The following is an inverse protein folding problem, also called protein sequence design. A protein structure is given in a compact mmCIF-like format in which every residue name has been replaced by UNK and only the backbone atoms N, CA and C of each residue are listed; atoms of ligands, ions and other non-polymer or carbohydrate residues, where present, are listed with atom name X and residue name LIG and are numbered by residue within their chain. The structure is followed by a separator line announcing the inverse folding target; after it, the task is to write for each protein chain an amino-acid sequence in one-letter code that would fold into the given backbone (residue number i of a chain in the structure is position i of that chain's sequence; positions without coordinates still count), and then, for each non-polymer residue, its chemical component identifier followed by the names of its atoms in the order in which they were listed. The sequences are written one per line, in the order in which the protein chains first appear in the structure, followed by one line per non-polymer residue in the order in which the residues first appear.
data_IF_266851902799
#
_entry.id   IF_266851902799
#
_cell.length_a   1.000
_cell.length_b   1.000
_cell.length_c   1.000
_cell.angle_alpha   90.00
_cell.angle_beta   90.00
_cell.angle_gamma   90.00
#
_symmetry.space_group_name_H-M   'P 1'
#
loop_
_entity.id
_entity.type
_entity.pdbx_description
1 polymer ?
#
# COMPACT_ATOMS: atom_id res chain seq x y z
N UNK A 1 -4.55 12.62 3.94
CA UNK A 1 -5.02 13.45 5.03
C UNK A 1 -4.53 14.89 4.35
N UNK A 2 -3.06 14.71 4.06
CA UNK A 2 -2.79 16.07 3.46
C UNK A 2 -3.63 16.56 2.46
N UNK A 3 -3.88 15.90 1.33
CA UNK A 3 -5.21 16.50 0.31
C UNK A 3 -6.50 17.27 1.45
N UNK A 4 -6.52 16.43 2.35
CA UNK A 4 -7.74 16.98 3.11
C UNK A 4 -7.34 18.23 3.78
N UNK A 5 -6.56 18.28 4.56
CA UNK A 5 -5.43 19.31 4.68
C UNK A 5 -5.22 20.97 4.10
N UNK A 6 -5.47 21.04 2.49
CA UNK A 6 -5.26 21.49 1.54
C UNK A 6 -6.82 22.24 1.16
N UNK A 7 -7.76 21.52 1.50
CA UNK A 7 -9.23 21.72 1.80
C UNK A 7 -9.47 22.70 3.36
N UNK A 8 -9.28 24.29 3.36
CA UNK A 8 -9.69 24.78 4.42
C UNK A 8 -10.77 24.60 4.84
N UNK A 9 -11.48 24.40 4.26
CA UNK A 9 -13.77 24.02 4.56
C UNK A 9 -13.56 22.91 5.66
N UNK A 10 -12.76 21.83 4.82
CA UNK A 10 -12.80 20.37 5.83
C UNK A 10 -12.09 20.37 7.33
N UNK A 11 -10.94 20.97 7.07
CA UNK A 11 -9.79 21.58 8.19
C UNK A 11 -10.68 22.60 9.28
N UNK A 12 -11.30 23.82 9.02
CA UNK A 12 -12.61 24.51 9.52
C UNK A 12 -13.77 24.08 10.49
N UNK A 13 -14.14 22.58 10.19
CA UNK A 13 -14.88 21.81 10.50
C UNK A 13 -14.42 20.82 11.19
N UNK A 14 -13.68 20.25 11.19
CA UNK A 14 -12.21 18.81 11.60
C UNK A 14 -11.23 19.48 11.63
N UNK A 15 -10.95 20.23 13.04
CA UNK A 15 -9.67 21.21 13.68
C UNK A 15 -8.47 20.15 14.48
N UNK A 16 -9.28 19.06 14.47
CA UNK A 16 -8.18 17.95 14.42
C UNK A 16 -7.41 17.01 13.42
N UNK A 17 -8.11 17.35 12.41
CA UNK A 17 -6.87 16.72 10.83
C UNK A 17 -6.15 17.32 11.10
N UNK A 18 -6.11 19.07 11.51
CA UNK A 18 -4.74 19.61 11.03
C UNK A 18 -4.21 18.58 11.68
N UNK A 19 -4.11 19.07 13.55
CA UNK A 19 -2.91 18.03 14.20
C UNK A 19 -3.17 16.75 14.16
N UNK A 20 -3.51 15.96 13.33
CA UNK A 20 -3.56 14.73 13.05
C UNK A 20 -1.99 14.52 11.79
N UNK A 21 -2.21 15.72 10.93
CA UNK A 21 -1.12 15.59 9.88
C UNK A 21 0.37 15.54 10.27
N UNK A 22 1.06 14.34 9.44
CA UNK A 22 2.89 14.35 9.59
C UNK A 22 3.10 14.92 8.62
N UNK A 23 3.82 15.60 9.51
CA UNK A 23 5.24 16.49 9.27
C UNK A 23 6.37 16.24 9.33
N UNK A 24 6.79 15.21 9.85
CA UNK A 24 8.04 15.02 11.48
C UNK A 24 8.31 13.61 10.82
N UNK A 25 7.86 13.07 9.62
CA UNK A 25 8.95 12.06 8.92
C UNK A 25 10.22 11.74 9.27
N UNK A 26 11.19 10.69 9.78
CA UNK A 26 12.62 10.85 9.24
C UNK A 26 13.12 10.54 8.44
N UNK A 27 12.58 9.82 7.41
CA UNK A 27 12.72 9.15 5.94
C UNK A 27 12.01 9.43 4.87
N UNK A 28 10.77 10.35 5.36
CA UNK A 28 10.00 10.83 3.61
C UNK A 28 9.29 12.26 3.97
N UNK A 29 9.15 12.53 2.84
CA UNK A 29 8.25 13.66 2.59
C UNK A 29 6.88 13.41 3.43
N UNK A 30 6.58 12.68 2.96
CA UNK A 30 4.93 11.97 3.26
C UNK A 30 4.44 10.71 3.95
N UNK A 31 3.40 10.19 4.36
CA UNK A 31 3.29 8.81 4.62
C UNK A 31 2.84 8.27 3.17
N UNK A 32 2.95 7.25 2.51
CA UNK A 32 2.36 6.31 1.93
C UNK A 32 1.04 5.91 1.79
N UNK A 33 1.27 5.82 3.61
CA UNK A 33 -0.52 5.39 3.82
C UNK A 33 -1.69 5.80 3.94
N UNK A 34 -3.10 5.89 3.40
CA UNK A 34 -3.93 6.15 3.01
C UNK A 34 -5.13 6.30 3.76
N UNK A 35 -6.11 5.06 3.13
CA UNK A 35 -6.93 4.77 3.84
C UNK A 35 -6.92 3.18 4.41
N UNK A 36 -8.35 2.64 5.01
CA UNK A 36 -7.77 1.45 6.06
C UNK A 36 -9.13 1.51 5.07
N UNK A 37 -9.33 -0.16 4.41
CA UNK A 37 -10.76 -0.68 3.80
C UNK A 37 -10.87 -2.40 4.70
N UNK A 38 -12.54 -2.32 4.94
CA UNK A 38 -13.10 -3.36 4.70
C UNK A 38 -13.83 -3.53 3.39
N UNK A 39 -13.85 -5.16 2.91
CA UNK A 39 -14.87 -5.42 1.88
C UNK A 39 -16.41 -5.04 3.07
N UNK A 40 -17.65 -4.73 2.17
CA UNK A 40 -18.54 -4.33 2.64
C UNK A 40 -19.19 -5.77 3.36
N UNK A 41 -19.13 -7.31 2.76
CA UNK A 41 -19.56 -8.51 2.66
C UNK A 41 -18.71 -9.21 3.79
N UNK A 42 -18.00 -8.31 4.66
CA UNK A 42 -17.01 -9.15 5.90
C UNK A 42 -18.09 -8.91 6.90
N UNK A 43 -17.75 -9.88 7.90
CA UNK A 43 -18.17 -9.75 9.10
C UNK A 43 -17.43 -8.81 10.08
N UNK A 44 -16.45 -9.07 10.81
CA UNK A 44 -15.50 -8.09 11.93
C UNK A 44 -14.63 -7.51 10.65
N UNK A 45 -14.24 -8.15 9.42
CA UNK A 45 -12.95 -7.67 8.84
C UNK A 45 -11.66 -8.13 8.90
N UNK A 46 -11.38 -8.75 10.21
CA UNK A 46 -9.90 -8.82 10.86
C UNK A 46 -10.13 -10.34 10.57
N UNK A 47 -10.81 -11.56 10.59
CA UNK A 47 -10.22 -13.03 10.40
C UNK A 47 -9.73 -12.89 9.14
N UNK A 48 -9.45 -13.92 8.94
CA UNK A 48 -8.20 -14.35 7.47
C UNK A 48 -9.00 -14.18 6.55
N UNK A 49 -10.48 -15.46 6.45
CA UNK A 49 -11.38 -15.46 5.44
C UNK A 49 -11.74 -13.60 5.01
N UNK A 50 -12.01 -12.69 6.23
CA UNK A 50 -12.30 -10.91 5.85
C UNK A 50 -11.30 -10.90 5.48
N UNK A 51 -10.06 -11.08 5.70
CA UNK A 51 -8.94 -9.94 5.01
C UNK A 51 -8.63 -10.54 3.79
N UNK A 52 -8.77 -11.57 3.22
CA UNK A 52 -8.38 -12.44 2.28
C UNK A 52 -9.69 -12.20 1.26
N UNK A 53 -10.87 -11.63 1.68
CA UNK A 53 -11.89 -11.31 0.80
C UNK A 53 -11.58 -9.57 0.06
N UNK A 54 -11.32 -8.82 1.55
CA UNK A 54 -11.02 -7.42 1.24
C UNK A 54 -10.19 -7.22 0.40
N UNK A 55 -8.69 -7.94 0.51
CA UNK A 55 -7.82 -7.64 -0.39
C UNK A 55 -7.85 -8.29 -1.92
N UNK A 56 -8.22 -9.48 -1.81
CA UNK A 56 -8.59 -10.13 -3.41
C UNK A 56 -9.46 -9.08 -4.15
N UNK A 57 -10.84 -8.81 -3.55
CA UNK A 57 -11.60 -7.94 -4.18
C UNK A 57 -11.07 -6.51 -4.76
N UNK A 58 -10.29 -6.13 -4.28
CA UNK A 58 -9.64 -4.60 -4.22
C UNK A 58 -8.54 -4.81 -5.12
N UNK A 59 -8.07 -5.77 -5.03
CA UNK A 59 -7.00 -6.20 -6.41
C UNK A 59 -7.79 -6.43 -8.18
N UNK A 60 -9.02 -7.05 -7.79
CA UNK A 60 -9.50 -7.48 -8.44
C UNK A 60 -10.10 -6.10 -9.41
N UNK A 61 -11.00 -5.28 -8.54
CA UNK A 61 -11.61 -3.73 -8.27
C UNK A 61 -10.48 -2.98 -9.21
N UNK A 62 -9.31 -3.21 -8.43
CA UNK A 62 -8.18 -2.30 -9.70
C UNK A 62 -8.22 -2.48 -10.66
N UNK A 63 -8.22 -3.76 -11.32
CA UNK A 63 -7.78 -4.14 -12.53
C UNK A 63 -8.82 -3.89 -13.63
N UNK A 64 -10.43 -4.02 -13.12
CA UNK A 64 -11.82 -3.89 -13.50
C UNK A 64 -11.90 -2.64 -13.63
N UNK A 65 -11.11 -1.69 -12.57
CA UNK A 65 -11.51 -0.11 -12.79
C UNK A 65 -10.19 0.45 -13.33
N UNK A 66 -8.80 0.06 -14.17
CA UNK A 66 -7.69 0.43 -14.62
C UNK A 66 -8.11 1.55 -15.71
N UNK A 67 -9.28 1.01 -16.98
CA UNK A 67 -9.13 2.17 -17.58
C UNK A 67 -10.68 2.96 -17.29
N UNK A 68 -11.49 3.13 -16.19
CA UNK A 68 -12.05 3.79 -15.84
C UNK A 68 -12.26 5.01 -15.63
N UNK A 69 -12.78 6.20 -15.88
CA UNK A 69 -13.41 7.78 -15.26
C UNK A 69 -13.08 7.49 -13.41
N UNK A 70 -12.15 8.28 -13.31
CA UNK A 70 -12.30 8.69 -11.59
C UNK A 70 -13.33 8.47 -10.50
N UNK A 71 -14.79 8.98 -11.45
CA UNK A 71 -15.88 9.02 -10.90
C UNK A 71 -16.62 7.68 -11.06
N UNK A 72 -16.39 6.85 -11.89
CA UNK A 72 -16.85 5.55 -11.90
C UNK A 72 -15.62 4.47 -10.94
N UNK A 73 -14.32 4.69 -10.97
CA UNK A 73 -13.89 4.00 -10.11
C UNK A 73 -14.13 4.14 -8.45
N UNK A 74 -14.61 5.57 -8.29
CA UNK A 74 -15.00 6.03 -7.02
C UNK A 74 -15.80 5.60 -6.23
N UNK A 75 -17.05 5.93 -7.01
CA UNK A 75 -18.45 4.95 -7.00
C UNK A 75 -18.15 3.99 -7.16
N UNK A 76 -17.43 2.81 -7.80
CA UNK A 76 -17.41 1.42 -7.70
C UNK A 76 -17.07 1.10 -6.52
N UNK A 77 -15.52 1.54 -5.25
CA UNK A 77 -14.77 1.09 -4.52
C UNK A 77 -16.34 1.69 -3.24
N UNK A 78 -16.73 2.30 -3.20
CA UNK A 78 -17.58 2.82 -2.26
C UNK A 78 -19.02 2.14 -2.55
N UNK A 79 -19.36 1.52 -3.29
CA UNK A 79 -20.31 0.21 -3.29
C UNK A 79 -19.93 -1.20 -3.04
N UNK A 80 -18.74 -1.41 -2.63
CA UNK A 80 -18.06 -2.15 -2.21
C UNK A 80 -17.26 -2.57 -1.25
N UNK A 81 -16.70 -1.40 -0.68
CA UNK A 81 -15.77 -1.18 0.74
C UNK A 81 -16.51 -0.34 1.51
N UNK A 82 -16.05 0.07 2.64
CA UNK A 82 -16.08 1.13 3.89
C UNK A 82 -14.37 1.38 4.01
N UNK A 83 -14.48 2.69 4.86
CA UNK A 83 -13.73 2.74 5.94
C UNK A 83 -14.17 3.67 6.88
N UNK A 84 -13.97 3.18 8.24
CA UNK A 84 -12.41 2.34 8.48
C UNK A 84 -12.73 1.31 8.27
N UNK A 85 -11.57 0.76 8.12
CA UNK A 85 -11.11 -0.92 7.87
C UNK A 85 -10.17 -1.95 8.59
N UNK A 86 -9.72 -3.30 8.53
CA UNK A 86 -8.70 -3.54 8.98
C UNK A 86 -7.37 -4.17 7.83
N UNK A 87 -7.57 -3.31 6.79
CA UNK A 87 -6.63 -3.76 5.66
C UNK A 87 -6.27 -2.51 5.47
N UNK A 88 -5.01 -1.56 5.53
CA UNK A 88 -4.67 -0.37 5.27
C UNK A 88 -4.16 -0.07 4.01
N UNK A 89 -4.36 0.38 3.52
CA UNK A 89 -3.86 0.90 1.83
C UNK A 89 -2.77 2.15 1.84
N UNK A 90 -1.90 1.40 1.56
CA UNK A 90 -0.75 2.37 0.97
C UNK A 90 -0.97 3.07 -0.62
N UNK A 91 -0.51 4.43 -1.17
CA UNK A 91 -0.22 4.57 -2.46
C UNK A 91 1.20 5.00 -3.03
N UNK A 92 1.26 4.79 -3.94
CA UNK A 92 2.77 5.05 -4.87
C UNK A 92 2.72 6.25 -4.80
N UNK A 93 4.13 7.26 -4.89
CA UNK A 93 4.17 8.62 -4.83
C UNK A 93 3.94 8.44 -6.38
N UNK A 94 3.32 9.64 -6.70
CA UNK A 94 3.49 10.69 -8.23
C UNK A 94 4.60 10.08 -8.69
N UNK A 95 5.19 9.47 -10.05
CA UNK A 95 5.98 9.42 -10.54
C UNK A 95 6.66 7.87 -10.24
N UNK A 96 6.40 7.35 -9.22
CA UNK A 96 7.07 5.98 -8.67
C UNK A 96 8.02 6.17 -8.52
N UNK A 97 8.76 4.87 -8.86
CA UNK A 97 10.25 5.03 -8.64
C UNK A 97 11.13 5.86 -9.20
N UNK A 98 11.01 7.03 -9.62
CA UNK A 98 11.24 7.89 -10.21
C UNK A 98 11.52 9.08 -9.25
N UNK A 99 10.79 8.98 -8.09
CA UNK A 99 10.17 10.25 -6.70
C UNK A 99 10.49 9.58 -5.86
N UNK A 100 10.55 8.48 -5.60
CA UNK A 100 10.35 7.66 -4.71
C UNK A 100 10.85 5.73 -4.53
N UNK A 101 11.86 5.84 -3.88
CA UNK A 101 12.15 4.37 -3.73
C UNK A 101 12.15 3.28 -2.94
N UNK A 102 10.64 3.43 -2.13
CA UNK A 102 10.21 2.49 -1.01
C UNK A 102 9.53 1.42 -1.50
N UNK A 103 9.17 0.50 -0.19
CA UNK A 103 8.36 -0.79 -0.49
C UNK A 103 7.18 -0.60 -1.45
N UNK A 104 6.36 0.60 -1.41
CA UNK A 104 5.35 0.92 -2.04
C UNK A 104 5.73 0.64 -3.56
N UNK A 105 6.64 1.73 -3.99
CA UNK A 105 6.89 2.00 -4.94
C UNK A 105 7.94 0.32 -6.07
N UNK A 106 8.40 0.29 -5.27
CA UNK A 106 9.02 -1.95 -5.70
C UNK A 106 8.22 -2.63 -5.85
N UNK A 107 7.00 -2.86 -5.05
CA UNK A 107 6.41 -3.83 -4.97
C UNK A 107 5.34 -3.60 -6.18
N UNK A 108 4.45 -2.17 -6.55
CA UNK A 108 4.12 -1.99 -7.41
C UNK A 108 4.61 -2.17 -9.34
N UNK A 109 5.85 -1.81 -8.96
CA UNK A 109 6.58 -1.57 -10.11
C UNK A 109 7.21 -3.04 -10.50
N UNK A 110 6.76 -4.06 -9.79
CA UNK A 110 7.54 -5.82 -9.65
C UNK A 110 5.71 -5.81 -10.82
N UNK A 111 4.91 -5.66 -9.89
CA UNK A 111 3.48 -6.69 -10.54
C UNK A 111 3.16 -5.72 -11.88
N UNK A 112 3.72 -4.22 -12.54
CA UNK A 112 3.62 -3.51 -13.88
C UNK A 112 4.89 -4.84 -14.69
N UNK A 113 5.94 -4.83 -13.85
CA UNK A 113 7.23 -5.68 -14.86
C UNK A 113 6.66 -6.97 -15.30
N UNK A 114 5.78 -7.40 -14.47
CA UNK A 114 5.20 -9.26 -14.52
C UNK A 114 3.91 -8.79 -15.55
N UNK A 115 3.46 -7.78 -16.27
CA UNK A 115 2.07 -7.74 -17.05
C UNK A 115 0.71 -7.75 -15.69
N UNK A 116 1.42 -7.76 -14.78
CA UNK A 116 -0.18 -7.45 -13.55
C UNK A 116 -0.64 -6.41 -13.10
N UNK A 117 -2.14 -6.01 -12.71
CA UNK A 117 -2.56 -5.40 -12.19
C UNK A 117 -1.50 -4.76 -11.11
N UNK A 118 -0.93 -3.49 -11.19
CA UNK A 118 -0.12 -2.47 -10.39
C UNK A 118 -1.07 -2.56 -8.77
N UNK A 119 -1.31 -3.34 -8.41
CA UNK A 119 -1.92 -3.84 -7.10
C UNK A 119 -1.45 -4.98 -6.23
N UNK A 120 -0.49 -4.75 -5.21
CA UNK A 120 0.18 -5.67 -4.28
C UNK A 120 -0.17 -6.25 -2.92
N UNK A 121 -0.11 -6.85 -2.54
CA UNK A 121 -0.75 -6.90 -0.89
C UNK A 121 1.39 -7.84 -0.28
N UNK A 122 1.80 -7.09 0.61
CA UNK A 122 2.72 -7.10 1.35
C UNK A 122 2.72 -7.33 3.08
N UNK A 123 3.31 -7.88 3.56
CA UNK A 123 3.89 -7.69 5.18
C UNK A 123 5.10 -7.74 5.62
N UNK A 124 5.66 -6.71 6.63
CA UNK A 124 6.68 -6.41 7.31
C UNK A 124 7.27 -7.52 7.84
N UNK A 125 8.79 -8.30 7.38
CA UNK A 125 9.21 -9.27 8.46
C UNK A 125 9.92 -8.73 9.45
N UNK A 126 9.41 -9.12 10.89
CA UNK A 126 9.97 -8.72 11.93
C UNK A 126 10.93 -9.36 12.79
N UNK A 127 11.75 -9.20 13.17
CA UNK A 127 12.97 -10.22 14.10
C UNK A 127 11.96 -10.61 15.30
N UNK A 128 11.97 -12.46 15.15
CA UNK A 128 11.37 -13.18 15.89
C UNK A 128 11.93 -13.32 17.56
N UNK A 129 13.29 -12.29 17.21
CA UNK A 129 14.10 -12.64 18.99
C UNK A 129 14.06 -11.22 19.48
N UNK A 130 13.98 -10.21 18.61
CA UNK A 130 13.97 -8.77 18.99
C UNK A 130 12.64 -7.96 18.92
N UNK A 131 13.02 -6.67 18.65
CA UNK A 131 11.90 -5.69 18.51
C UNK A 131 11.81 -4.63 17.27
N UNK A 132 12.86 -5.43 16.28
CA UNK A 132 13.19 -4.75 15.08
C UNK A 132 12.61 -4.92 13.73
N UNK A 133 13.09 -4.61 12.89
CA UNK A 133 13.07 -5.35 11.79
C UNK A 133 14.07 -6.83 11.44
N UNK A 134 13.59 -7.53 10.74
CA UNK A 134 14.19 -8.72 10.57
C UNK A 134 15.49 -8.07 9.32
N UNK A 135 16.42 -8.80 9.37
CA UNK A 135 17.55 -8.09 8.78
C UNK A 135 18.15 -8.59 7.27
N UNK A 136 18.70 -8.32 6.39
CA UNK A 136 18.54 -8.31 4.98
C UNK A 136 19.42 -10.13 4.81
N UNK A 137 20.13 -10.36 5.61
CA UNK A 137 21.07 -11.96 5.98
C UNK A 137 19.82 -12.60 6.04
N UNK A 138 19.23 -12.96 7.18
CA UNK A 138 18.13 -13.23 8.12
C UNK A 138 17.30 -13.46 7.12
N UNK A 139 16.50 -12.47 6.63
CA UNK A 139 15.45 -12.77 5.46
C UNK A 139 16.13 -13.41 4.29
N UNK A 140 17.63 -13.59 3.97
CA UNK A 140 17.62 -14.49 2.44
C UNK A 140 17.62 -16.06 3.08
N UNK A 141 18.56 -16.16 4.32
CA UNK A 141 18.59 -17.53 5.12
C UNK A 141 16.79 -17.87 4.85
N UNK A 142 15.69 -17.09 5.43
CA UNK A 142 14.68 -17.23 5.37
C UNK A 142 14.02 -17.51 4.04
N UNK A 143 14.57 -16.99 3.12
CA UNK A 143 14.03 -17.18 1.15
C UNK A 143 14.36 -18.90 1.11
N UNK A 144 15.59 -18.88 1.07
CA UNK A 144 16.56 -19.84 0.83
C UNK A 144 15.36 -21.41 1.48
N UNK A 145 15.54 -20.89 2.66
CA UNK A 145 14.86 -22.26 3.73
C UNK A 145 13.43 -22.29 3.10
N UNK A 146 12.77 -21.69 2.77
CA UNK A 146 11.12 -21.57 2.49
C UNK A 146 11.40 -21.67 0.84
N UNK A 147 12.13 -21.79 -0.15
CA UNK A 147 12.35 -22.14 -1.42
C UNK A 147 11.26 -20.82 -1.71
N UNK A 148 11.37 -19.08 -1.60
CA UNK A 148 10.79 -18.11 -1.51
C UNK A 148 11.70 -17.46 -2.59
N UNK A 149 11.15 -16.69 -3.52
CA UNK A 149 12.66 -15.84 -4.53
C UNK A 149 12.60 -14.98 -3.84
N UNK A 150 13.58 -14.24 -4.01
CA UNK A 150 14.11 -13.18 -3.25
C UNK A 150 14.84 -12.34 -4.20
N UNK A 151 14.46 -10.71 -4.33
CA UNK A 151 14.65 -10.04 -5.14
C UNK A 151 14.79 -7.97 -4.45
N UNK A 152 15.64 -7.65 -4.67
CA UNK A 152 16.26 -6.80 -4.11
C UNK A 152 15.89 -5.08 -4.63
N UNK A 153 15.65 -4.28 -4.37
CA UNK A 153 15.17 -2.65 -4.80
C UNK A 153 16.40 -2.43 -5.85
N UNK A 154 17.44 -2.86 -6.01
CA UNK A 154 18.62 -2.82 -7.14
C UNK A 154 18.61 -3.21 -7.98
N UNK A 155 17.65 -4.80 -8.02
CA UNK A 155 17.35 -5.94 -9.27
C UNK A 155 16.30 -5.31 -10.17
N UNK A 156 15.43 -4.44 -9.31
CA UNK A 156 14.41 -3.70 -9.56
C UNK A 156 14.30 -2.31 -10.46
N UNK A 157 15.82 -1.47 -9.66
CA UNK A 157 16.04 -0.66 -10.37
C UNK A 157 16.73 -0.90 -11.79
N UNK A 158 18.07 -1.62 -11.97
CA UNK A 158 18.24 -2.27 -12.58
C UNK A 158 17.36 -2.52 -14.04
N UNK A 159 16.71 -3.37 -13.81
CA UNK A 159 15.65 -3.77 -14.66
C UNK A 159 14.62 -2.86 -15.32
N UNK A 160 14.51 -1.85 -14.85
CA UNK A 160 13.87 -0.75 -15.70
C UNK A 160 14.60 0.62 -15.86
N UNK A 161 15.80 0.21 -15.71
CA UNK A 161 17.33 0.89 -16.29
C UNK A 161 17.13 2.64 -15.19
N UNK A 162 16.70 2.25 -14.10
CA UNK A 162 17.10 3.57 -13.12
C UNK A 162 17.84 3.38 -12.62
N UNK A 163 19.09 4.31 -12.43
CA UNK A 163 20.34 4.19 -12.39
C UNK A 163 20.33 4.96 -10.79
#
# INVERSE_FOLDING_TARGET
LQDIHSDSSLVTKNPVLGHLITDDLQYDSRSAFTLSLNHRKTYTGITDRDRALTTRRFGELAGEMADASKSKAMKALGDEFRTPGHIPLCRESPGGLSNRQGHTELAVSIARLSGNVPCTIGAEMLDPNGDGALSLEESRIYAEKHGIPMITGKDILDSINLD
#
